data_IF_437399342131
#
_entry.id   IF_437399342131
#
_cell.length_a   1.000
_cell.length_b   1.000
_cell.length_c   1.000
_cell.angle_alpha   90.00
_cell.angle_beta   90.00
_cell.angle_gamma   90.00
#
_symmetry.space_group_name_H-M   'P 1'
#
loop_
_entity.id
_entity.type
_entity.pdbx_description
1 polymer ?
#
# COMPACT_ATOMS: atom_id res chain seq x y z
N UNK A 1 3.90 -23.56 -0.33
CA UNK A 1 4.31 -21.95 0.02
C UNK A 1 4.72 -21.14 -0.50
N UNK A 2 4.08 -20.31 -1.46
CA UNK A 2 4.74 -19.45 -2.53
C UNK A 2 5.76 -18.62 -1.88
N UNK A 3 6.92 -18.49 -2.25
CA UNK A 3 8.11 -17.61 -1.46
C UNK A 3 7.72 -16.11 -1.58
N UNK A 4 7.30 -15.53 -0.88
CA UNK A 4 7.13 -13.85 -0.73
C UNK A 4 8.65 -13.42 -0.89
N UNK A 5 8.88 -12.74 -2.65
CA UNK A 5 10.23 -12.53 -3.06
C UNK A 5 9.73 -11.01 -2.93
N UNK A 6 8.97 -10.34 -2.93
CA UNK A 6 8.41 -8.96 -3.15
C UNK A 6 7.01 -8.35 -1.73
N UNK A 7 7.99 -7.77 -0.30
CA UNK A 7 6.64 -7.72 0.39
C UNK A 7 5.84 -6.18 0.12
N UNK A 8 6.65 -5.28 -0.63
CA UNK A 8 6.12 -4.27 -1.14
C UNK A 8 4.63 -4.80 -2.17
N UNK A 9 5.11 -5.38 -3.12
CA UNK A 9 4.51 -5.91 -4.17
C UNK A 9 2.71 -6.35 -3.20
N UNK A 10 2.96 -7.33 -2.94
CA UNK A 10 2.64 -8.16 -1.78
C UNK A 10 1.24 -7.29 -1.19
N UNK A 11 2.18 -6.06 -0.17
CA UNK A 11 1.23 -5.07 0.62
C UNK A 11 0.49 -4.21 -1.05
N UNK A 12 0.93 -3.54 -1.81
CA UNK A 12 0.16 -3.33 -3.29
C UNK A 12 -1.08 -3.93 -3.37
N UNK A 13 -0.67 -5.28 -3.33
CA UNK A 13 -2.20 -6.12 -4.27
C UNK A 13 -3.18 -6.14 -3.13
N UNK A 14 -2.51 -6.76 -2.32
CA UNK A 14 -3.70 -6.43 -0.83
C UNK A 14 -4.74 -5.21 -0.80
N UNK A 15 -3.81 -4.12 -0.82
CA UNK A 15 -4.28 -2.86 -0.73
C UNK A 15 -5.73 -3.11 -2.15
N UNK A 16 -5.17 -3.03 -2.97
CA UNK A 16 -6.01 -3.75 -5.00
C UNK A 16 -7.23 -4.21 -4.66
N UNK A 17 -6.83 -5.43 -4.60
CA UNK A 17 -7.72 -6.60 -3.75
C UNK A 17 -9.05 -6.45 -3.24
N UNK A 18 -8.56 -6.15 -2.01
CA UNK A 18 -9.27 -5.41 -0.83
C UNK A 18 -10.81 -3.92 -1.51
N UNK A 19 -9.98 -3.13 -2.25
CA UNK A 19 -10.77 -2.32 -2.97
C UNK A 19 -11.69 -2.87 -4.07
N UNK A 20 -11.16 -4.05 -4.63
CA UNK A 20 -12.01 -4.80 -5.56
C UNK A 20 -13.15 -4.85 -5.13
N UNK A 21 -13.04 -6.00 -3.46
CA UNK A 21 -14.14 -6.39 -3.17
C UNK A 21 -14.90 -5.81 -2.18
N UNK A 22 -14.17 -4.46 -2.69
CA UNK A 22 -15.31 -3.25 -1.34
C UNK A 22 -15.06 -3.76 0.15
N UNK A 23 -14.02 -4.00 0.44
CA UNK A 23 -14.15 -3.97 1.85
C UNK A 23 -13.75 -3.00 2.80
N UNK A 24 -14.32 -2.50 3.86
CA UNK A 24 -13.67 -1.27 4.71
C UNK A 24 -12.31 -1.41 5.16
N UNK A 25 -11.48 -2.71 5.28
CA UNK A 25 -10.38 -3.02 6.07
C UNK A 25 -9.32 -3.72 5.23
N UNK A 26 -8.01 -3.57 5.64
CA UNK A 26 -7.14 -4.76 5.15
C UNK A 26 -5.85 -4.83 6.11
N UNK A 27 -6.02 -6.71 6.41
CA UNK A 27 -4.89 -6.65 7.33
C UNK A 27 -3.34 -7.54 6.43
N UNK A 28 -2.55 -6.52 6.85
CA UNK A 28 -1.56 -6.74 6.20
C UNK A 28 -0.18 -7.25 7.44
N UNK A 29 0.77 -8.09 7.06
CA UNK A 29 1.85 -8.14 8.31
C UNK A 29 2.63 -6.75 7.48
N UNK A 30 3.16 -6.67 9.11
CA UNK A 30 3.56 -4.79 9.47
C UNK A 30 5.13 -5.21 9.18
N UNK A 31 6.05 -3.99 8.52
CA UNK A 31 7.53 -3.39 8.29
C UNK A 31 7.25 -2.31 8.66
N UNK A 32 8.88 -1.97 8.51
CA UNK A 32 8.94 -0.28 9.22
C UNK A 32 8.65 0.03 7.44
N UNK A 33 8.99 -0.37 6.61
CA UNK A 33 8.69 0.20 5.21
C UNK A 33 7.47 0.57 4.88
N UNK A 34 6.50 -0.58 5.15
CA UNK A 34 5.15 -0.94 5.24
C UNK A 34 4.29 0.52 6.24
N UNK A 35 4.75 0.55 6.78
CA UNK A 35 4.31 1.84 7.99
C UNK A 35 4.57 3.18 7.75
N UNK A 36 5.76 3.59 7.16
CA UNK A 36 6.25 4.62 6.23
C UNK A 36 5.37 4.93 5.32
N UNK A 37 4.88 3.86 4.32
CA UNK A 37 4.57 3.58 3.33
C UNK A 37 2.79 4.02 3.62
N UNK A 38 1.98 3.46 4.80
CA UNK A 38 0.89 3.92 5.45
C UNK A 38 0.38 5.16 5.77
N UNK A 39 1.84 5.85 6.36
CA UNK A 39 2.07 7.23 6.90
C UNK A 39 1.21 7.99 5.61
N UNK A 40 2.21 7.86 4.85
CA UNK A 40 2.23 8.37 2.88
C UNK A 40 1.09 8.45 2.12
N UNK A 41 0.33 7.17 2.55
CA UNK A 41 -1.07 7.22 1.94
C UNK A 41 -2.27 7.99 2.78
N UNK A 42 -1.98 7.98 4.27
CA UNK A 42 -2.72 8.89 5.25
C UNK A 42 -2.87 9.84 5.02
N UNK A 43 -1.44 10.97 5.20
CA UNK A 43 -1.28 12.04 4.49
C UNK A 43 -2.16 12.73 3.27
N UNK A 44 -1.69 12.22 2.63
CA UNK A 44 -2.16 12.57 1.58
C UNK A 44 -3.57 12.06 0.83
N UNK A 45 -4.41 11.59 1.93
CA UNK A 45 -5.67 11.77 1.92
C UNK A 45 -6.32 10.44 1.07
N UNK A 46 -4.98 9.13 0.78
CA UNK A 46 -5.64 8.32 -0.26
C UNK A 46 -6.39 6.98 0.66
N UNK A 47 -6.10 6.96 2.16
CA UNK A 47 -6.33 6.16 3.18
C UNK A 47 -7.69 7.00 4.01
N UNK A 48 -8.36 6.21 4.84
CA UNK A 48 -9.05 6.98 5.92
C UNK A 48 -8.14 7.26 7.09
N UNK A 49 -7.50 5.60 7.65
CA UNK A 49 -6.49 5.99 8.89
C UNK A 49 -6.13 4.38 8.68
N UNK A 50 -4.74 4.17 9.41
CA UNK A 50 -3.97 2.72 9.78
C UNK A 50 -4.33 2.87 11.09
N UNK A 51 -3.95 1.39 11.99
CA UNK A 51 -3.44 0.77 13.19
C UNK A 51 -2.63 0.09 12.89
N UNK A 52 -1.47 -0.10 14.04
CA UNK A 52 -0.57 -1.18 14.33
C UNK A 52 -1.50 -1.99 15.53
N UNK A 53 -1.66 -3.52 15.17
CA UNK A 53 -1.89 -4.58 16.00
C UNK A 53 -0.60 -5.48 16.48
N UNK A 54 -0.29 -5.35 17.75
CA UNK A 54 0.70 -6.47 18.51
C UNK A 54 0.19 -7.73 18.36
N UNK A 55 0.60 -8.82 17.64
CA UNK A 55 0.20 -10.06 17.42
C UNK A 55 1.42 -10.75 18.06
N UNK A 56 1.92 -11.02 18.91
CA UNK A 56 3.29 -10.93 19.46
C UNK A 56 4.46 -11.91 18.22
N UNK A 57 3.93 -11.55 17.42
CA UNK A 57 5.18 -11.96 16.04
C UNK A 57 5.93 -10.54 15.66
N UNK A 58 5.77 -10.38 13.92
CA UNK A 58 5.97 -9.31 12.92
C UNK A 58 4.84 -8.15 13.11
N UNK A 59 3.75 -8.44 13.83
CA UNK A 59 2.81 -7.54 14.14
C UNK A 59 1.65 -7.31 12.54
N UNK A 60 0.70 -6.70 12.62
CA UNK A 60 -0.26 -6.50 12.13
C UNK A 60 -0.27 -4.62 11.48
N UNK A 61 -0.88 -4.37 10.06
CA UNK A 61 -1.09 -3.53 10.03
C UNK A 61 -2.46 -3.51 9.39
N UNK A 62 -3.27 -3.03 9.76
CA UNK A 62 -4.31 -2.60 9.63
C UNK A 62 -4.74 -1.11 8.75
N UNK A 63 -5.48 -1.30 7.51
CA UNK A 63 -5.50 -0.08 7.18
C UNK A 63 -6.89 -0.09 6.51
N UNK A 64 -7.54 1.05 7.02
CA UNK A 64 -8.84 1.37 7.04
C UNK A 64 -8.90 2.14 5.22
N UNK A 65 -9.75 1.44 4.20
CA UNK A 65 -10.07 1.85 3.32
C UNK A 65 -10.84 3.34 2.84
N UNK A 66 -10.03 4.10 1.94
CA UNK A 66 -11.46 5.14 1.89
C UNK A 66 -12.06 4.88 -0.03
N UNK A 67 -13.31 5.33 0.38
CA UNK A 67 -14.38 5.58 -0.90
C UNK A 67 -14.99 6.71 -0.78
N UNK A 68 -15.41 7.11 -2.38
CA UNK A 68 -16.36 7.98 -2.15
C UNK A 68 -17.95 7.71 -2.56
N UNK A 69 -18.65 8.96 -2.76
CA UNK A 69 -20.19 8.08 -2.80
C UNK A 69 -20.17 7.54 -4.20
N UNK A 70 -21.20 6.36 -3.99
CA UNK A 70 -21.42 5.24 -4.75
C UNK A 70 -20.20 3.90 -4.95
N UNK A 71 -19.49 4.15 -3.73
CA UNK A 71 -18.37 3.28 -3.53
C UNK A 71 -17.59 3.14 -4.29
N UNK A 72 -16.90 3.86 -5.11
CA UNK A 72 -16.16 4.07 -5.86
C UNK A 72 -14.41 4.29 -4.86
N UNK A 73 -13.80 3.83 -4.96
CA UNK A 73 -12.50 3.73 -4.00
C UNK A 73 -11.43 4.83 -4.60
N UNK A 74 -10.86 5.60 -3.30
CA UNK A 74 -10.25 6.98 -3.99
C UNK A 74 -8.96 6.36 -4.63
N UNK A 75 -8.43 5.46 -4.45
CA UNK A 75 -7.24 5.37 -5.41
C UNK A 75 -8.04 4.29 -6.29
N UNK A 76 -7.59 5.02 -7.57
CA UNK A 76 -7.79 4.21 -8.63
C UNK A 76 -6.66 3.14 -8.93
N UNK A 77 -5.45 3.20 -9.31
CA UNK A 77 -4.06 3.04 -9.67
C UNK A 77 -3.39 2.63 -8.70
N UNK A 78 -2.66 1.42 -8.64
CA UNK A 78 -1.90 0.78 -7.22
C UNK A 78 -0.10 0.37 -8.29
N UNK A 79 0.86 1.06 -8.44
CA UNK A 79 1.69 0.15 -9.51
C UNK A 79 3.25 0.29 -8.66
N UNK A 80 3.78 -0.82 -8.69
CA UNK A 80 5.50 -0.90 -8.20
C UNK A 80 6.46 -0.76 -9.33
N UNK A 81 6.91 -0.04 -9.33
CA UNK A 81 8.09 0.61 -10.72
C UNK A 81 9.40 0.09 -10.35
N UNK A 82 10.00 -0.19 -9.19
CA UNK A 82 11.39 -1.01 -8.54
C UNK A 82 11.08 -2.36 -7.97
N UNK A 83 11.44 -3.53 -8.84
CA UNK A 83 11.30 -4.83 -8.80
C UNK A 83 12.87 -5.63 -8.11
N UNK A 84 12.38 -6.42 -7.44
CA UNK A 84 13.75 -6.88 -7.31
C UNK A 84 14.29 -7.55 -8.80
N UNK A 85 13.54 -8.06 -9.60
CA UNK A 85 14.50 -8.69 -11.05
C UNK A 85 14.93 -7.08 -12.06
N UNK A 86 14.78 -6.53 -11.62
CA UNK A 86 14.94 -4.66 -11.99
C UNK A 86 14.38 -3.84 -11.35
N UNK A 87 15.72 -3.12 -10.78
CA UNK A 87 16.06 -1.98 -9.58
C UNK A 87 15.74 -0.45 -10.50
N UNK A 88 15.35 0.04 -10.42
CA UNK A 88 14.94 1.36 -11.15
C UNK A 88 15.29 2.06 -10.03
N UNK A 89 16.60 2.89 -10.53
CA UNK A 89 17.28 4.31 -9.74
C UNK A 89 17.25 5.67 -10.53
N UNK A 90 16.92 6.58 -10.18
CA UNK A 90 16.61 7.82 -10.90
C UNK A 90 17.48 9.25 -10.01
N UNK A 91 18.25 9.84 -11.08
CA UNK A 91 18.87 11.05 -10.10
C UNK A 91 17.47 12.12 -9.64
N UNK A 92 18.00 13.16 -8.88
CA UNK A 92 17.17 14.53 -8.92
C UNK A 92 16.38 14.87 -9.75
N UNK A 93 17.29 15.45 -10.80
CA UNK A 93 16.59 15.82 -12.17
C UNK A 93 15.64 15.53 -12.94
N UNK A 94 15.48 13.45 -12.27
CA UNK A 94 14.81 12.81 -13.06
C UNK A 94 13.94 12.49 -12.24
N UNK A 95 13.11 12.79 -11.94
CA UNK A 95 12.14 12.09 -11.13
C UNK A 95 10.87 12.45 -11.76
N UNK A 96 10.29 11.00 -11.79
CA UNK A 96 9.36 10.86 -12.98
C UNK A 96 8.19 11.68 -12.15
N UNK A 97 7.18 12.28 -12.97
CA UNK A 97 5.78 13.04 -12.27
C UNK A 97 4.71 11.44 -13.17
N UNK A 98 4.01 11.32 -12.10
CA UNK A 98 2.94 10.51 -12.00
C UNK A 98 1.44 10.89 -12.39
N UNK A 99 1.48 11.86 -12.01
CA UNK A 99 -0.06 12.69 -12.21
C UNK A 99 -0.22 14.22 -12.53
N UNK A 100 -0.44 14.96 -12.92
CA UNK A 100 -0.33 16.47 -13.56
C UNK A 100 -1.01 16.96 -12.44
#
# INVERSE_FOLDING_TARGET
MSAISDPVSDYLTRIRNAQKARHAHVDIPASNLKRAMSQILKDKGYIQDYVTIQDGKQGILRLYLKYMRGGVPVIQKLTRVSKPGLRRYVGADNLPRVLN
#
